data_IF_097303885699
#
_entry.id   IF_097303885699
#
_cell.length_a   1.000
_cell.length_b   1.000
_cell.length_c   1.000
_cell.angle_alpha   90.00
_cell.angle_beta   90.00
_cell.angle_gamma   90.00
#
_symmetry.space_group_name_H-M   'P 1'
#
loop_
_entity.id
_entity.type
_entity.pdbx_description
1 polymer ?
#
# COMPACT_ATOMS: atom_id res chain seq x y z
N UNK A 1 -21.08 1.32 -21.45
CA UNK A 1 -19.41 1.05 -21.40
C UNK A 1 -19.48 0.98 -19.32
N UNK A 2 -19.09 -0.08 -19.34
CA UNK A 2 -18.93 -0.38 -17.71
C UNK A 2 -18.00 0.32 -17.39
N UNK A 3 -18.60 1.26 -15.82
CA UNK A 3 -18.05 2.09 -15.23
C UNK A 3 -16.48 1.71 -14.48
N UNK A 4 -15.66 1.86 -14.68
CA UNK A 4 -14.37 1.60 -14.12
C UNK A 4 -14.88 1.77 -12.24
N UNK A 5 -14.05 0.89 -11.68
CA UNK A 5 -14.41 0.61 -10.27
C UNK A 5 -14.39 1.68 -9.13
N UNK A 6 -13.44 2.63 -9.54
CA UNK A 6 -13.23 3.79 -9.00
C UNK A 6 -13.33 4.90 -9.58
N UNK A 7 -14.87 5.35 -10.80
CA UNK A 7 -14.89 6.21 -11.76
C UNK A 7 -15.26 7.56 -10.72
N UNK A 8 -15.21 8.30 -10.57
CA UNK A 8 -15.60 9.54 -10.41
C UNK A 8 -14.33 9.96 -8.42
N UNK A 9 -14.07 8.97 -8.09
CA UNK A 9 -13.16 8.61 -6.75
C UNK A 9 -12.02 9.61 -6.94
N UNK A 10 -11.45 10.16 -5.92
CA UNK A 10 -10.42 11.07 -5.64
C UNK A 10 -9.42 9.82 -4.96
N UNK A 11 -8.28 8.95 -4.95
CA UNK A 11 -7.41 8.18 -4.16
C UNK A 11 -6.03 8.86 -3.99
N UNK A 12 -5.84 8.85 -3.01
CA UNK A 12 -4.26 8.80 -2.43
C UNK A 12 -3.69 7.54 -2.48
N UNK A 13 -2.49 7.89 -2.79
CA UNK A 13 -1.72 6.49 -3.39
C UNK A 13 -0.05 6.85 -1.96
N UNK A 14 0.49 6.55 -1.46
CA UNK A 14 1.67 6.19 -1.03
C UNK A 14 2.69 5.45 -1.30
N UNK A 15 3.98 5.74 -1.10
CA UNK A 15 5.17 4.76 -2.15
C UNK A 15 4.88 4.57 -3.51
N UNK A 16 4.40 5.67 -4.00
CA UNK A 16 3.94 5.58 -5.57
C UNK A 16 5.01 5.55 -6.80
N UNK A 17 6.53 5.90 -6.21
CA UNK A 17 7.32 5.96 -6.94
C UNK A 17 8.11 4.85 -7.74
N UNK A 18 7.44 3.19 -7.34
CA UNK A 18 7.83 2.18 -7.54
C UNK A 18 6.90 1.07 -6.96
N UNK A 19 7.26 -0.54 -7.94
CA UNK A 19 6.71 -1.36 -7.26
C UNK A 19 4.98 -1.54 -7.55
N UNK A 20 4.56 -1.98 -6.31
CA UNK A 20 3.09 -2.09 -6.13
C UNK A 20 2.39 -0.59 -5.78
N UNK A 21 3.15 0.63 -5.63
CA UNK A 21 2.64 1.84 -5.78
C UNK A 21 2.35 2.14 -6.65
N UNK A 22 3.48 2.34 -7.54
CA UNK A 22 3.32 2.56 -9.22
C UNK A 22 2.54 1.74 -9.56
N UNK A 23 2.06 0.85 -9.89
CA UNK A 23 1.21 -0.06 -10.71
C UNK A 23 0.12 0.06 -9.87
N UNK A 24 -0.13 0.46 -8.91
CA UNK A 24 -1.58 1.41 -8.00
C UNK A 24 -1.89 2.50 -8.48
N UNK A 25 -1.31 3.01 -8.66
CA UNK A 25 -1.69 4.89 -9.48
C UNK A 25 -2.00 4.20 -11.07
N UNK A 26 -1.61 3.24 -11.47
CA UNK A 26 -1.68 2.72 -13.25
C UNK A 26 -3.09 2.24 -13.07
N UNK A 27 -3.44 1.60 -12.15
CA UNK A 27 -4.32 0.72 -12.17
C UNK A 27 -5.70 1.49 -11.84
N UNK A 28 -5.56 2.32 -10.69
CA UNK A 28 -6.44 3.34 -10.31
C UNK A 28 -7.22 4.13 -11.35
N UNK A 29 -5.69 5.02 -11.69
CA UNK A 29 -6.24 5.86 -13.07
C UNK A 29 -6.85 4.87 -14.18
N UNK A 30 -6.72 4.01 -14.59
CA UNK A 30 -7.41 3.53 -15.71
C UNK A 30 -8.45 3.03 -15.15
N UNK A 31 -9.16 2.01 -13.69
CA UNK A 31 -10.31 2.26 -13.15
C UNK A 31 -11.60 3.97 -12.96
N UNK A 32 -10.97 4.96 -13.26
CA UNK A 32 -11.45 6.12 -13.67
C UNK A 32 -11.17 6.83 -12.25
N UNK A 33 -10.08 6.54 -11.07
CA UNK A 33 -10.09 7.56 -10.55
C UNK A 33 -8.91 8.51 -10.73
N UNK A 34 -9.41 9.99 -9.96
CA UNK A 34 -8.33 10.90 -9.77
C UNK A 34 -7.31 10.55 -8.83
N UNK A 35 -5.88 10.66 -8.80
CA UNK A 35 -4.82 9.86 -8.15
C UNK A 35 -3.41 11.06 -7.63
N UNK A 36 -3.33 11.14 -6.36
CA UNK A 36 -2.04 11.37 -6.02
C UNK A 36 -1.41 10.81 -5.63
N UNK A 37 -0.15 10.73 -6.29
CA UNK A 37 1.09 10.38 -6.01
C UNK A 37 1.73 10.36 -4.94
N UNK A 38 2.33 10.02 -3.87
CA UNK A 38 2.76 10.64 -3.40
C UNK A 38 4.39 9.62 -2.51
N UNK A 39 5.59 10.16 -2.64
CA UNK A 39 6.85 9.45 -2.47
C UNK A 39 7.80 10.36 -2.17
N UNK A 40 9.04 10.12 -1.52
CA UNK A 40 10.31 11.28 -1.98
C UNK A 40 10.97 11.43 -2.91
N UNK A 41 10.57 10.42 -3.75
CA UNK A 41 11.39 10.48 -5.60
C UNK A 41 10.75 11.46 -6.29
N UNK A 42 11.02 13.13 -6.03
CA UNK A 42 10.48 13.82 -6.90
C UNK A 42 10.06 13.38 -8.23
N UNK A 43 11.47 13.27 -9.45
CA UNK A 43 11.71 12.96 -10.36
C UNK A 43 10.93 11.60 -11.00
N UNK A 44 10.55 10.22 -9.92
CA UNK A 44 9.90 9.40 -10.53
C UNK A 44 8.73 9.73 -10.46
N UNK A 45 7.83 10.77 -9.26
CA UNK A 45 6.41 10.76 -9.47
C UNK A 45 6.07 11.98 -10.75
N UNK A 46 6.81 12.78 -11.10
CA UNK A 46 6.75 13.98 -12.37
C UNK A 46 6.40 13.19 -13.41
N UNK A 47 7.50 11.88 -13.58
CA UNK A 47 7.58 10.75 -14.74
C UNK A 47 6.54 10.20 -14.77
N UNK A 48 5.77 9.35 -14.09
CA UNK A 48 4.33 8.85 -13.58
C UNK A 48 3.32 9.66 -14.02
N UNK A 49 2.80 10.80 -13.36
CA UNK A 49 2.06 11.64 -12.95
C UNK A 49 1.90 12.48 -14.81
N UNK A 50 3.11 12.34 -15.98
CA UNK A 50 3.17 12.60 -16.93
C UNK A 50 2.57 11.84 -18.21
N UNK A 51 2.90 10.58 -17.34
CA UNK A 51 2.82 9.53 -18.28
C UNK A 51 1.07 8.81 -18.29
N UNK A 52 0.44 8.99 -16.57
CA UNK A 52 -0.89 8.95 -16.53
C UNK A 52 -1.80 9.77 -17.28
N UNK A 53 -1.01 11.50 -17.59
CA UNK A 53 -2.02 12.71 -17.97
C UNK A 53 -2.18 12.19 -19.40
N UNK A 54 -0.96 11.61 -19.91
CA UNK A 54 -0.85 10.84 -21.55
C UNK A 54 -1.86 10.15 -21.84
N UNK A 55 -2.21 9.17 -20.66
CA UNK A 55 -3.54 8.31 -21.27
C UNK A 55 -4.81 9.31 -20.90
N UNK A 56 -4.73 9.96 -20.21
CA UNK A 56 -6.21 11.33 -20.06
C UNK A 56 -6.43 10.97 -18.53
N UNK A 57 -5.97 10.26 -17.85
CA UNK A 57 -6.24 10.53 -16.71
C UNK A 57 -5.53 11.76 -16.13
N UNK A 58 -6.82 12.15 -14.89
CA UNK A 58 -6.47 13.17 -13.84
C UNK A 58 -5.37 12.67 -12.52
N UNK A 59 -4.21 12.93 -12.58
CA UNK A 59 -3.27 12.61 -12.26
C UNK A 59 -2.24 13.81 -11.62
N UNK A 60 -1.93 13.89 -10.00
CA UNK A 60 -0.78 14.92 -9.65
C UNK A 60 0.03 14.05 -8.83
N UNK A 61 0.65 14.72 -8.21
CA UNK A 61 1.78 14.46 -6.96
C UNK A 61 2.16 15.38 -5.86
N UNK A 62 2.55 14.52 -4.84
CA UNK A 62 3.25 15.48 -3.62
C UNK A 62 4.66 15.12 -3.64
N UNK A 63 5.37 15.36 -3.31
CA UNK A 63 7.04 15.23 -2.25
C UNK A 63 6.67 14.68 -0.73
N UNK A 64 6.64 14.10 -0.59
CA UNK A 64 6.37 13.82 1.09
C UNK A 64 7.18 12.51 1.65
N UNK A 65 7.34 12.25 3.10
CA UNK A 65 7.55 11.35 3.84
C UNK A 65 6.83 10.84 5.12
N UNK A 66 6.54 10.02 4.37
CA UNK A 66 5.30 9.24 5.25
C UNK A 66 5.26 9.13 7.27
N UNK A 67 6.94 9.03 7.37
CA UNK A 67 7.46 8.99 8.65
C UNK A 67 7.47 10.45 9.72
N UNK A 68 7.11 11.54 8.46
CA UNK A 68 6.91 12.80 9.40
C UNK A 68 5.09 12.96 8.81
N UNK A 69 4.43 13.53 10.61
CA UNK A 69 2.90 13.45 10.31
C UNK A 69 2.66 14.66 9.79
N UNK A 70 3.19 15.80 9.94
CA UNK A 70 3.12 16.87 9.01
C UNK A 70 3.09 16.88 7.22
N UNK A 71 4.15 15.95 7.17
CA UNK A 71 3.93 15.73 5.62
C UNK A 71 2.58 14.67 5.39
N UNK A 72 2.49 13.83 6.03
CA UNK A 72 0.99 13.07 5.65
C UNK A 72 -0.11 13.97 5.89
N UNK A 73 0.13 14.93 6.50
CA UNK A 73 -1.37 15.79 6.44
C UNK A 73 -1.31 16.78 5.29
N UNK A 74 0.36 16.98 5.14
CA UNK A 74 0.01 17.84 3.67
C UNK A 74 -0.90 16.89 2.63
N UNK A 75 0.00 15.89 2.12
CA UNK A 75 -0.33 15.08 1.17
C UNK A 75 -1.95 15.02 1.34
N UNK A 76 -2.32 14.54 2.61
CA UNK A 76 -4.18 14.59 2.47
C UNK A 76 -4.34 16.13 2.01
N UNK A 77 -4.49 17.19 2.53
CA UNK A 77 -4.68 18.49 2.53
C UNK A 77 -4.77 18.91 1.06
N UNK A 78 -3.41 18.40 0.07
CA UNK A 78 -3.14 18.52 -1.67
C UNK A 78 -4.35 17.72 -1.90
N UNK A 79 -4.48 16.42 -1.47
CA UNK A 79 -5.72 16.06 -2.60
C UNK A 79 -7.11 16.70 -2.72
N UNK A 80 -7.25 16.89 -1.37
CA UNK A 80 -8.50 17.43 -0.75
C UNK A 80 -8.47 18.78 -1.74
N UNK A 81 -7.39 20.03 -1.93
CA UNK A 81 -7.56 21.32 -2.30
C UNK A 81 -7.43 20.83 -4.08
N UNK A 82 -6.99 19.21 -4.14
CA UNK A 82 -6.69 19.06 -6.04
C UNK A 82 -7.84 18.78 -6.45
N UNK A 83 -8.85 17.96 -5.90
CA UNK A 83 -9.87 17.13 -6.00
C UNK A 83 -11.11 17.39 -5.49
N UNK A 84 -11.12 18.10 -4.58
CA UNK A 84 -12.52 18.76 -4.01
C UNK A 84 -12.86 17.84 -2.35
N UNK A 85 -12.09 16.11 -2.78
CA UNK A 85 -12.40 15.37 -1.61
C UNK A 85 -11.54 14.43 -1.37
N UNK A 86 -11.61 13.21 -0.51
CA UNK A 86 -10.65 12.28 -0.98
C UNK A 86 -11.50 10.98 -0.27
N UNK A 87 -11.66 10.29 -1.33
CA UNK A 87 -12.66 9.21 -1.68
C UNK A 87 -11.81 7.55 -0.56
N UNK A 88 -10.69 7.79 -1.43
CA UNK A 88 -9.66 6.51 -0.98
C UNK A 88 -8.24 6.79 -0.35
N UNK A 89 -7.74 5.83 -0.05
CA UNK A 89 -6.02 5.91 0.30
C UNK A 89 -5.50 4.57 0.29
N UNK A 90 -4.60 4.35 -0.58
CA UNK A 90 -3.93 3.21 -0.49
C UNK A 90 -2.28 3.43 0.03
N UNK A 91 -2.67 2.80 1.92
CA UNK A 91 -1.23 3.43 2.29
C UNK A 91 -0.16 2.48 1.96
N UNK A 92 0.29 2.34 0.87
CA UNK A 92 1.70 1.22 0.57
C UNK A 92 2.94 1.86 0.54
N UNK A 93 3.58 2.95 1.30
CA UNK A 93 4.93 2.75 1.40
C UNK A 93 5.27 2.51 2.65
N UNK A 94 6.85 1.61 2.16
CA UNK A 94 7.17 0.84 3.08
C UNK A 94 8.88 0.57 2.58
N UNK A 95 9.48 -0.22 3.69
CA UNK A 95 10.57 -0.96 3.47
C UNK A 95 11.01 -2.08 4.05
N UNK A 96 11.64 -2.94 3.37
CA UNK A 96 12.11 -4.65 4.08
C UNK A 96 13.05 -3.67 4.54
N UNK A 97 13.95 -4.92 5.17
CA UNK A 97 15.44 -5.36 5.95
C UNK A 97 16.30 -6.35 4.81
N UNK A 98 17.50 -6.10 5.28
CA UNK A 98 17.94 -7.45 5.06
C UNK A 98 17.36 -8.67 5.74
N UNK A 99 17.76 -9.96 5.02
CA UNK A 99 18.00 -10.74 6.34
C UNK A 99 18.59 -11.83 7.10
N UNK A 100 17.94 -10.97 8.41
CA UNK A 100 19.28 -10.83 9.97
C UNK A 100 18.98 -11.65 10.82
N UNK A 101 19.42 -12.71 11.45
CA UNK A 101 18.96 -13.43 12.50
C UNK A 101 18.93 -12.10 13.88
N UNK A 102 17.36 -12.27 14.62
CA UNK A 102 17.23 -11.25 15.48
C UNK A 102 18.24 -10.91 16.39
N UNK A 103 19.05 -12.12 16.81
CA UNK A 103 19.95 -11.31 17.81
C UNK A 103 21.17 -10.72 17.39
N UNK A 104 21.18 -10.33 15.83
CA UNK A 104 22.31 -9.45 15.45
C UNK A 104 21.43 -8.32 14.16
N UNK A 105 20.82 -8.29 14.58
CA UNK A 105 19.44 -7.03 14.10
C UNK A 105 19.81 -6.09 15.06
N UNK A 106 20.43 -5.12 14.03
CA UNK A 106 21.03 -3.38 14.22
C UNK A 106 19.87 -2.66 14.77
N UNK A 107 19.81 -1.60 15.58
CA UNK A 107 18.89 -0.79 16.28
C UNK A 107 18.25 0.51 14.75
N UNK A 108 18.96 1.00 14.42
CA UNK A 108 18.96 1.62 12.50
C UNK A 108 17.95 0.85 12.15
N UNK A 109 18.29 -0.35 11.44
CA UNK A 109 17.37 -1.36 10.94
C UNK A 109 16.04 -1.67 11.28
N UNK A 110 15.89 -2.11 12.86
CA UNK A 110 14.91 -1.79 13.56
C UNK A 110 13.69 -0.52 12.63
N UNK A 111 14.77 0.72 13.48
CA UNK A 111 13.83 2.04 13.71
C UNK A 111 13.13 2.04 12.51
N UNK A 112 14.17 2.33 11.10
CA UNK A 112 14.26 2.78 9.93
C UNK A 112 12.37 2.20 9.19
N UNK A 113 12.27 0.23 9.46
CA UNK A 113 11.99 -0.03 9.67
C UNK A 113 10.16 0.53 9.83
N UNK A 114 10.16 0.23 11.37
CA UNK A 114 8.78 0.73 11.72
C UNK A 114 8.45 2.46 11.83
N UNK A 115 9.32 2.94 11.70
CA UNK A 115 9.38 4.47 11.02
C UNK A 115 8.54 4.40 9.64
N UNK A 116 9.23 3.90 8.92
CA UNK A 116 8.67 3.53 7.74
C UNK A 116 7.16 2.79 7.43
N UNK A 117 6.61 1.89 8.22
CA UNK A 117 5.90 0.83 8.06
C UNK A 117 4.95 1.25 9.03
N UNK A 118 5.29 1.11 10.25
CA UNK A 118 3.99 1.64 11.31
C UNK A 118 3.89 2.62 11.41
N UNK A 119 4.57 4.14 11.92
CA UNK A 119 4.47 5.20 11.99
C UNK A 119 4.15 6.08 10.85
N UNK A 120 4.27 5.84 9.86
CA UNK A 120 4.16 6.11 8.38
C UNK A 120 2.70 6.11 8.10
N UNK A 121 2.19 4.49 8.01
CA UNK A 121 0.69 4.32 8.00
C UNK A 121 0.01 4.67 9.08
N UNK A 122 0.49 4.67 10.74
CA UNK A 122 -0.63 5.57 11.65
C UNK A 122 -0.57 7.31 11.19
N UNK A 123 0.32 8.03 10.55
CA UNK A 123 0.10 9.59 10.24
C UNK A 123 -0.68 9.77 9.25
N UNK A 124 -0.50 8.49 8.09
CA UNK A 124 -1.44 8.35 7.04
C UNK A 124 -3.15 8.38 7.33
N UNK A 125 -3.30 6.84 8.17
CA UNK A 125 -4.58 6.88 8.97
C UNK A 125 -5.04 8.11 9.69
N UNK A 126 -4.36 8.78 10.18
CA UNK A 126 -4.77 9.90 11.11
C UNK A 126 -5.52 11.20 9.95
N UNK A 127 -4.76 11.29 9.33
CA UNK A 127 -5.25 12.50 8.53
C UNK A 127 -6.05 12.04 7.32
N UNK A 128 -5.99 10.99 6.99
CA UNK A 128 -6.74 10.12 6.02
C UNK A 128 -8.45 10.80 6.45
N UNK A 129 -8.64 9.98 7.43
CA UNK A 129 -9.54 9.79 8.52
C UNK A 129 -10.26 11.16 8.52
N UNK A 130 -9.49 11.88 9.31
CA UNK A 130 -9.93 13.00 9.87
C UNK A 130 -10.38 14.16 7.99
N UNK A 131 -9.89 13.74 6.96
CA UNK A 131 -10.59 14.12 5.93
C UNK A 131 -12.07 13.85 5.40
N UNK A 132 -12.18 11.88 6.00
CA UNK A 132 -13.14 11.53 5.60
C UNK A 132 -14.93 11.17 6.14
N UNK A 133 -14.40 11.78 7.65
CA UNK A 133 -14.98 12.30 8.74
C UNK A 133 -16.55 12.31 8.22
N UNK A 134 -16.78 13.76 7.22
CA UNK A 134 -18.30 13.54 6.97
C UNK A 134 -18.67 13.27 5.68
N UNK A 135 -18.02 12.41 5.35
CA UNK A 135 -18.97 12.04 3.62
C UNK A 135 -18.07 10.21 3.70
N UNK A 136 -17.53 9.52 4.67
CA UNK A 136 -17.38 8.55 4.46
C UNK A 136 -15.80 8.18 3.18
N UNK A 137 -15.58 7.01 3.11
CA UNK A 137 -14.55 6.53 2.02
C UNK A 137 -13.57 5.16 2.13
N UNK A 138 -12.72 4.79 1.81
CA UNK A 138 -12.19 3.39 2.33
C UNK A 138 -10.79 3.72 1.90
N UNK A 139 -10.21 3.04 2.96
CA UNK A 139 -8.43 3.12 2.84
C UNK A 139 -7.94 1.72 2.97
N UNK A 140 -7.25 0.78 2.02
CA UNK A 140 -6.59 0.08 2.21
C UNK A 140 -5.20 0.42 2.58
N UNK A 141 -4.61 -0.70 3.52
CA UNK A 141 -3.16 -0.70 3.61
C UNK A 141 -2.18 -1.87 3.64
N UNK A 142 -1.31 -1.54 2.87
CA UNK A 142 -0.28 -2.81 2.39
C UNK A 142 0.50 -3.41 3.24
N UNK A 143 -0.37 -4.38 3.99
CA UNK A 143 0.60 -5.75 4.74
C UNK A 143 1.54 -6.36 3.94
N UNK A 144 1.25 -7.50 4.42
CA UNK A 144 2.15 -8.45 3.61
C UNK A 144 1.63 -9.64 4.42
N UNK A 145 2.39 -11.25 3.83
CA UNK A 145 1.66 -12.17 4.10
C UNK A 145 2.80 -12.24 5.85
N UNK A 146 3.83 -11.61 5.55
CA UNK A 146 4.56 -11.61 6.51
C UNK A 146 3.85 -10.64 8.16
N UNK A 147 2.67 -10.26 7.61
CA UNK A 147 1.64 -9.83 8.94
C UNK A 147 0.73 -10.48 9.30
N UNK A 148 0.85 -12.19 8.62
CA UNK A 148 -0.44 -13.14 8.75
C UNK A 148 0.20 -14.26 9.65
N UNK A 149 1.63 -14.54 8.90
CA UNK A 149 2.38 -15.73 9.31
C UNK A 149 3.84 -15.16 9.80
N UNK A 150 4.91 -15.94 10.18
CA UNK A 150 6.47 -16.04 10.55
C UNK A 150 7.37 -16.04 9.28
N UNK A 151 8.42 -15.46 9.30
CA UNK A 151 9.67 -15.47 8.18
C UNK A 151 10.34 -15.23 9.19
N UNK A 152 11.16 -16.35 8.94
CA UNK A 152 12.88 -16.60 9.58
C UNK A 152 13.34 -15.34 9.09
N UNK A 153 14.35 -14.42 10.11
CA UNK A 153 15.67 -13.63 9.73
C UNK A 153 15.03 -12.53 9.29
N UNK A 154 13.42 -11.92 9.63
CA UNK A 154 12.91 -10.60 9.52
C UNK A 154 12.35 -10.23 10.10
N UNK A 155 12.50 -10.41 11.78
CA UNK A 155 11.78 -9.93 12.42
C UNK A 155 11.29 -8.56 12.84
N UNK A 156 11.51 -7.32 12.38
CA UNK A 156 11.36 -6.33 12.83
C UNK A 156 10.53 -6.02 11.66
N UNK A 157 10.53 -6.33 10.41
CA UNK A 157 9.72 -6.62 9.07
C UNK A 157 8.18 -7.36 9.82
N UNK A 158 8.27 -8.19 10.04
CA UNK A 158 7.27 -9.26 10.56
C UNK A 158 6.68 -8.40 11.83
N UNK A 159 7.06 -7.68 13.17
CA UNK A 159 6.52 -7.01 13.53
C UNK A 159 5.78 -6.02 13.08
N UNK A 160 6.18 -5.32 12.16
CA UNK A 160 5.96 -3.89 11.62
C UNK A 160 4.19 -4.17 10.80
N UNK A 161 4.72 -5.88 9.77
CA UNK A 161 3.31 -5.72 9.13
C UNK A 161 1.86 -6.26 10.14
N UNK A 162 2.97 -7.01 11.09
CA UNK A 162 1.63 -7.23 12.01
C UNK A 162 1.09 -6.03 13.01
N UNK A 163 1.33 -5.11 12.97
CA UNK A 163 1.37 -3.79 13.74
C UNK A 163 0.07 -2.86 12.35
N UNK A 164 0.42 -3.28 11.41
CA UNK A 164 -0.32 -2.21 10.17
C UNK A 164 -1.76 -3.10 9.96
N UNK A 165 -1.54 -4.51 10.10
CA UNK A 165 -3.01 -5.35 10.33
C UNK A 165 -4.02 -4.96 11.73
N UNK A 166 -3.32 -4.57 13.12
CA UNK A 166 -3.50 -3.99 14.15
C UNK A 166 -4.25 -2.84 13.81
N UNK A 167 -3.44 -1.67 13.35
CA UNK A 167 -4.34 -0.12 12.86
C UNK A 167 -5.44 -0.80 12.13
N UNK A 168 -5.13 -1.83 10.86
CA UNK A 168 -6.32 -1.64 10.06
C UNK A 168 -7.51 -2.09 10.97
N UNK A 169 -7.36 -3.25 11.54
CA UNK A 169 -8.14 -3.41 12.20
C UNK A 169 -9.41 -2.72 13.40
N UNK A 170 -8.05 -2.08 14.30
CA UNK A 170 -8.73 -0.94 15.35
C UNK A 170 -9.75 0.13 14.17
N UNK A 171 -8.91 1.15 13.28
CA UNK A 171 -9.51 1.78 12.61
C UNK A 171 -10.99 1.23 12.15
N UNK A 172 -10.74 0.19 11.48
CA UNK A 172 -12.07 -0.76 10.73
C UNK A 172 -13.76 -0.58 11.91
N UNK A 173 -13.03 -0.90 13.23
CA UNK A 173 -13.92 -0.68 14.22
C UNK A 173 -14.50 0.36 14.68
N UNK A 174 -13.27 1.32 14.72
CA UNK A 174 -13.59 2.89 15.04
C UNK A 174 -14.47 3.59 14.25
N UNK A 175 -14.14 3.80 12.68
CA UNK A 175 -15.03 4.64 11.92
C UNK A 175 -16.23 3.68 11.32
N UNK A 176 -16.86 2.74 11.51
CA UNK A 176 -17.39 2.02 10.62
C UNK A 176 -18.75 2.70 10.35
N UNK A 177 -19.12 3.23 11.84
CA UNK A 177 -20.35 3.79 11.88
C UNK A 177 -20.17 4.88 10.86
N UNK A 178 -19.05 6.28 10.41
CA UNK A 178 -19.29 7.02 9.97
C UNK A 178 -19.02 6.92 8.27
N UNK A 179 -19.14 5.86 7.98
CA UNK A 179 -18.83 5.40 6.40
C UNK A 179 -17.61 5.07 6.20
N UNK A 180 -16.55 4.80 6.75
CA UNK A 180 -14.97 4.79 6.31
C UNK A 180 -15.06 3.38 6.41
N UNK A 181 -14.42 2.28 5.56
CA UNK A 181 -14.18 1.29 5.00
C UNK A 181 -12.16 1.27 5.45
N UNK A 182 -11.99 0.44 6.38
CA UNK A 182 -10.76 0.11 6.57
C UNK A 182 -10.35 -1.40 6.49
N UNK A 183 -9.37 -1.73 5.27
CA UNK A 183 -9.07 -3.04 4.82
C UNK A 183 -7.43 -2.93 4.41
N UNK A 184 -7.18 -4.29 4.78
CA UNK A 184 -5.45 -4.54 4.32
C UNK A 184 -5.45 -5.17 3.42
N UNK A 185 -4.71 -5.70 2.26
CA UNK A 185 -4.00 -6.10 1.38
C UNK A 185 -2.59 -7.12 2.09
N UNK A 186 -2.63 -8.27 2.07
CA UNK A 186 -1.23 -9.42 2.66
C UNK A 186 -0.61 -10.11 1.35
N UNK A 187 0.14 -9.15 0.29
CA UNK A 187 1.35 -9.38 -0.74
C UNK A 187 1.50 -10.81 -0.53
N UNK A 188 1.80 -11.59 -1.22
CA UNK A 188 2.90 -13.07 -1.23
C UNK A 188 4.16 -12.12 -1.91
N UNK A 189 4.91 -12.88 -2.48
CA UNK A 189 5.98 -11.97 -3.01
C UNK A 189 6.00 -11.40 -4.24
N UNK A 190 6.24 -10.58 -4.82
CA UNK A 190 5.59 -9.35 -5.64
C UNK A 190 6.70 -9.18 -6.78
N UNK A 191 6.92 -8.68 -7.32
CA UNK A 191 7.92 -8.29 -8.47
C UNK A 191 8.18 -6.81 -8.18
N UNK A 192 9.13 -6.35 -8.05
CA UNK A 192 9.95 -4.65 -7.49
C UNK A 192 11.26 -4.62 -7.50
N UNK A 193 11.60 -3.58 -7.75
CA UNK A 193 13.09 -3.36 -7.68
C UNK A 193 13.45 -3.79 -6.59
N UNK A 194 13.41 -4.15 -5.29
CA UNK A 194 13.77 -4.94 -4.21
C UNK A 194 13.88 -6.28 -4.59
N UNK A 195 12.59 -6.94 -4.85
CA UNK A 195 12.94 -8.42 -5.07
C UNK A 195 13.38 -8.59 -6.27
N UNK A 196 13.75 -7.57 -7.29
CA UNK A 196 14.37 -7.99 -8.13
C UNK A 196 15.61 -8.24 -8.16
N UNK A 197 16.23 -7.50 -7.20
CA UNK A 197 17.75 -7.05 -6.55
C UNK A 197 18.23 -8.28 -5.85
N UNK A 198 17.09 -8.54 -5.02
CA UNK A 198 17.32 -9.76 -4.05
C UNK A 198 17.15 -10.72 -4.77
N UNK A 199 16.70 -11.36 -5.49
CA UNK A 199 16.62 -12.40 -6.23
C UNK A 199 18.38 -12.46 -7.45
N UNK A 200 18.41 -10.84 -7.89
CA UNK A 200 19.96 -11.30 -8.67
C UNK A 200 21.00 -11.39 -7.42
N UNK A 201 21.05 -11.31 -6.47
CA UNK A 201 21.99 -11.41 -5.17
C UNK A 201 22.22 -12.19 -4.67
N UNK A 202 21.05 -13.73 -5.20
CA UNK A 202 20.96 -14.36 -4.29
C UNK A 202 20.19 -15.60 -5.67
N UNK A 203 21.16 -16.36 -6.73
CA UNK A 203 20.89 -16.82 -7.64
C UNK A 203 19.84 -18.38 -6.97
N UNK A 204 18.74 -19.09 -7.10
CA UNK A 204 18.14 -19.93 -7.03
C UNK A 204 16.88 -19.71 -6.26
N UNK A 205 17.29 -18.14 -5.13
CA UNK A 205 16.02 -18.27 -4.07
C UNK A 205 14.47 -17.86 -5.57
N UNK A 206 14.82 -17.42 -6.25
CA UNK A 206 13.26 -17.20 -7.03
C UNK A 206 13.10 -18.02 -7.05
N UNK A 207 13.64 -19.29 -7.97
CA UNK A 207 12.85 -20.39 -7.70
C UNK A 207 12.16 -21.36 -6.41
N UNK A 208 13.64 -20.76 -5.46
CA UNK A 208 12.83 -21.35 -4.05
C UNK A 208 11.38 -20.90 -3.49
N UNK A 209 11.57 -19.64 -3.87
CA UNK A 209 10.10 -18.99 -2.79
C UNK A 209 8.72 -19.06 -4.09
N UNK A 210 8.93 -19.34 -5.20
CA UNK A 210 8.10 -19.87 -6.40
C UNK A 210 7.46 -21.38 -5.99
N UNK A 211 8.99 -22.20 -5.43
CA UNK A 211 8.50 -23.39 -5.43
C UNK A 211 7.37 -23.42 -3.95
N UNK A 212 7.62 -22.49 -2.95
CA UNK A 212 6.56 -22.42 -1.81
C UNK A 212 5.40 -21.65 -1.96
N UNK A 213 5.04 -21.00 -2.96
CA UNK A 213 3.98 -20.45 -3.54
C UNK A 213 2.93 -21.83 -4.16
N UNK A 214 2.07 -22.18 -3.74
CA UNK A 214 0.89 -22.58 -4.45
C UNK A 214 0.78 -23.03 -5.84
N UNK A 215 0.86 -21.19 -6.42
CA UNK A 215 0.87 -20.79 -7.91
C UNK A 215 2.04 -21.10 -8.69
N UNK A 216 2.99 -21.16 -8.17
CA UNK A 216 4.60 -21.19 -8.59
C UNK A 216 5.15 -20.23 -9.18
N UNK A 217 4.88 -18.96 -8.43
CA UNK A 217 5.53 -18.05 -9.24
C UNK A 217 4.94 -16.83 -8.23
N UNK A 218 6.11 -15.53 -8.40
CA UNK A 218 6.23 -14.41 -7.95
C UNK A 218 4.64 -13.52 -8.43
N UNK A 219 4.16 -13.25 -7.98
CA UNK A 219 3.28 -11.94 -8.46
C UNK A 219 3.61 -10.90 -8.91
N UNK A 220 2.63 -10.34 -10.08
CA UNK A 220 2.83 -8.99 -10.75
C UNK A 220 2.75 -7.76 -10.04
N UNK A 221 3.15 -6.79 -9.79
CA UNK A 221 2.64 -5.16 -9.08
C UNK A 221 1.06 -5.14 -8.99
N UNK A 222 0.80 -5.20 -10.33
CA UNK A 222 -1.13 -5.28 -11.00
C UNK A 222 -1.87 -6.09 -9.94
N UNK A 223 -1.29 -7.13 -9.99
CA UNK A 223 -2.33 -8.23 -8.96
C UNK A 223 -2.91 -7.80 -7.72
N UNK A 224 -1.56 -6.67 -6.89
CA UNK A 224 -1.78 -6.57 -5.80
C UNK A 224 -2.69 -5.08 -5.93
N UNK A 225 -2.89 -4.30 -6.92
CA UNK A 225 -3.19 -2.99 -7.45
C UNK A 225 -4.33 -3.21 -7.56
N UNK A 226 -5.27 -4.46 -8.21
CA UNK A 226 -6.65 -4.50 -8.52
C UNK A 226 -7.12 -4.94 -7.24
N UNK A 227 -6.89 -5.91 -6.34
CA UNK A 227 -7.40 -6.18 -5.28
C UNK A 227 -7.53 -4.70 -4.35
N UNK A 228 -6.46 -4.33 -4.46
CA UNK A 228 -6.91 -2.72 -3.97
C UNK A 228 -7.68 -1.74 -4.10
N UNK A 229 -7.68 -1.64 -5.81
CA UNK A 229 -8.69 -1.22 -6.12
C UNK A 229 -10.08 -1.47 -5.93
N UNK A 230 -10.25 -2.61 -5.57
CA UNK A 230 -11.49 -3.50 -5.67
C UNK A 230 -11.93 -3.35 -4.10
N UNK A 231 -11.01 -2.93 -3.45
CA UNK A 231 -11.40 -2.90 -1.77
C UNK A 231 -11.57 -1.24 -1.81
N UNK A 232 -11.33 -0.48 -2.34
CA UNK A 232 -11.65 0.85 -2.04
C UNK A 232 -13.06 1.58 -2.73
N UNK A 233 -13.49 0.25 -3.85
CA UNK A 233 -14.96 0.51 -4.77
C UNK A 233 -15.41 0.15 -4.12
N UNK A 234 -16.69 0.42 -4.94
CA UNK A 234 -17.90 0.55 -4.02
C UNK A 234 -18.94 -1.07 -4.32
N UNK A 235 -18.60 -2.03 -4.47
CA UNK A 235 -18.50 -3.27 -4.90
C UNK A 235 -18.26 -4.28 -3.39
N UNK A 236 -17.51 -3.78 -2.38
CA UNK A 236 -17.54 -4.84 -1.20
C UNK A 236 -18.04 -3.67 0.01
N UNK A 237 -19.46 -3.16 -0.29
CA UNK A 237 -19.88 -2.04 1.01
C UNK A 237 -19.73 -2.56 2.12
N UNK A 238 -19.72 -4.01 2.41
CA UNK A 238 -20.06 -4.35 4.08
C UNK A 238 -18.84 -5.11 4.11
N UNK A 239 -17.43 -4.59 3.70
CA UNK A 239 -16.13 -5.05 4.07
C UNK A 239 -15.40 -4.40 4.42
N UNK A 240 -15.27 -4.48 6.02
CA UNK A 240 -14.45 -3.43 6.44
C UNK A 240 -13.77 -4.47 7.98
N UNK A 241 -11.94 -4.44 8.24
CA UNK A 241 -11.49 -4.88 9.33
C UNK A 241 -10.65 -6.00 8.56
N UNK A 242 -11.09 -6.58 6.87
CA UNK A 242 -10.23 -7.67 6.55
C UNK A 242 -8.49 -7.29 6.53
N UNK A 243 -8.22 -8.28 6.33
CA UNK A 243 -6.82 -8.92 5.58
C UNK A 243 -7.20 -9.49 4.48
N UNK A 244 -6.72 -8.95 3.23
CA UNK A 244 -6.81 -9.87 2.02
C UNK A 244 -5.62 -10.43 1.81
N UNK A 245 -5.58 -11.73 1.83
CA UNK A 245 -4.44 -12.25 1.27
C UNK A 245 -4.69 -12.28 -0.09
N UNK A 246 -3.07 -11.56 -1.16
CA UNK A 246 -3.01 -11.48 -2.64
C UNK A 246 -1.88 -12.40 -2.98
N UNK A 247 -1.67 -14.01 -2.52
CA UNK A 247 -0.43 -14.26 -2.12
C UNK A 247 -0.16 -15.74 -3.23
N UNK A 248 -1.17 -15.99 -3.77
CA UNK A 248 -1.21 -17.19 -4.69
C UNK A 248 -1.39 -18.62 -3.83
N UNK A 249 -1.94 -18.46 -2.98
CA UNK A 249 -1.48 -19.28 -2.07
C UNK A 249 -1.16 -19.87 -0.80
N UNK A 250 0.03 -19.20 -0.32
CA UNK A 250 0.94 -18.82 0.68
C UNK A 250 0.59 -19.79 1.66
N UNK A 251 0.16 -18.45 2.39
CA UNK A 251 -0.56 -18.61 3.62
C UNK A 251 -1.20 -19.89 4.08
N UNK A 252 -1.73 -20.68 3.16
CA UNK A 252 -2.86 -21.95 3.35
C UNK A 252 -2.12 -23.36 3.50
N UNK A 253 -1.25 -23.05 3.61
CA UNK A 253 -0.65 -24.14 3.89
C UNK A 253 0.22 -24.54 5.28
#
# INVERSE_FOLDING_TARGET
>A
MDKGLLTGKAVLVTGASSGIGAAAARVFAQEGAAVLLVARRQGRLAALVEELRAEGARAEYVVADVTSSEDAAMAVKSAVGMFGRLDGAFNNAGVGGDRTPLHQMDNETYDTIMDTNVRGVFNCLRAEIAAMLEHGGAIVNNSSVGGLVAIPTAAPYIASKHAVVGLTRAAADEYAQQGIRVNAVAPGTTRSEITTDWFARNPGLEDMVNSMTPQGRTAEPEEIAAAAAWLLSDRCPFLTGTVLPVDGGFVNQ
#
